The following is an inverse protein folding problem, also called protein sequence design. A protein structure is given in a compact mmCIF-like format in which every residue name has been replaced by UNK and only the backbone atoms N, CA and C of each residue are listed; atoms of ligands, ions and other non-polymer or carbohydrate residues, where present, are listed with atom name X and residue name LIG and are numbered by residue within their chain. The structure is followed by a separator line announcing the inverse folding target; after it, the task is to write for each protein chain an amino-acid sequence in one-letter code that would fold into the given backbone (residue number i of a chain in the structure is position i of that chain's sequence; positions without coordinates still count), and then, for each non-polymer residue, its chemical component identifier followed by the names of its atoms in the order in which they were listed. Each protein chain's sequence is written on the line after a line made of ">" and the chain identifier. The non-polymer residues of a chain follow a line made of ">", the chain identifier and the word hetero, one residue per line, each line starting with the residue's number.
data_IF_589938674781
#
_entry.id   IF_589938674781
#
_cell.length_a   1.000
_cell.length_b   1.000
_cell.length_c   1.000
_cell.angle_alpha   90.00
_cell.angle_beta   90.00
_cell.angle_gamma   90.00
#
_symmetry.space_group_name_H-M   'P 1'
#
loop_
_entity.id
_entity.type
_entity.pdbx_description
1 polymer ?
#
# COMPACT_ATOMS: atom_id res chain seq x y z
N UNK A 1 -13.29 -17.93 -10.08
CA UNK A 1 -13.81 -16.38 -9.91
C UNK A 1 -13.56 -16.25 -8.33
N UNK A 2 -13.55 -14.96 -8.41
CA UNK A 2 -13.10 -14.14 -7.16
C UNK A 2 -14.55 -13.83 -6.25
N UNK A 3 -14.20 -13.88 -5.26
CA UNK A 3 -15.32 -14.00 -4.03
C UNK A 3 -15.31 -12.05 -3.08
N UNK A 4 -16.35 -12.12 -2.87
CA UNK A 4 -16.39 -10.40 -1.92
C UNK A 4 -15.04 -11.17 -0.56
N UNK A 5 -14.94 -12.11 -0.06
CA UNK A 5 -14.07 -12.60 0.73
C UNK A 5 -12.56 -12.56 0.85
N UNK A 6 -12.36 -12.92 -0.63
CA UNK A 6 -11.01 -12.45 -1.16
C UNK A 6 -10.85 -11.43 -0.81
N UNK A 7 -11.60 -10.17 -1.76
CA UNK A 7 -11.34 -9.00 -1.82
C UNK A 7 -11.34 -8.20 -0.35
N UNK A 8 -12.00 -8.74 0.84
CA UNK A 8 -11.43 -8.25 1.81
C UNK A 8 -10.61 -8.56 2.99
N UNK A 9 -9.98 -9.86 2.34
CA UNK A 9 -8.77 -10.73 2.96
C UNK A 9 -7.86 -9.84 2.60
N UNK A 10 -7.51 -9.81 1.21
CA UNK A 10 -6.54 -8.21 0.52
C UNK A 10 -6.70 -7.06 0.79
N UNK A 11 -7.66 -6.37 1.51
CA UNK A 11 -7.61 -5.32 2.43
C UNK A 11 -6.88 -5.65 3.57
N UNK A 12 -7.52 -6.64 4.05
CA UNK A 12 -6.96 -7.02 5.39
C UNK A 12 -5.57 -7.14 5.73
N UNK A 13 -4.81 -8.22 4.90
CA UNK A 13 -3.68 -8.34 4.51
C UNK A 13 -2.82 -7.26 3.78
N UNK A 14 -3.36 -5.86 3.37
CA UNK A 14 -2.69 -4.97 3.07
C UNK A 14 -2.57 -3.90 4.52
N UNK A 15 -3.83 -3.36 5.30
CA UNK A 15 -3.86 -2.90 6.36
C UNK A 15 -2.80 -3.74 7.09
N UNK A 16 -2.91 -4.84 7.90
CA UNK A 16 -1.57 -5.46 8.41
C UNK A 16 -0.16 -5.62 7.76
N UNK A 17 -0.01 -5.53 6.92
CA UNK A 17 1.28 -5.38 5.91
C UNK A 17 1.70 -3.88 6.45
N UNK A 18 0.76 -2.91 6.20
CA UNK A 18 1.15 -1.37 6.76
C UNK A 18 2.06 -1.50 8.05
N UNK A 19 0.92 -2.14 8.74
CA UNK A 19 1.15 -2.10 10.32
C UNK A 19 2.05 -2.87 10.55
N UNK A 20 2.62 -3.49 9.94
CA UNK A 20 4.02 -4.19 10.23
C UNK A 20 4.94 -3.53 10.13
N UNK A 21 5.36 -3.11 8.65
CA UNK A 21 6.42 -1.96 8.28
C UNK A 21 6.52 -1.04 9.65
N UNK A 22 4.95 -0.22 10.14
CA UNK A 22 5.16 0.69 11.17
C UNK A 22 5.75 -0.02 12.44
N UNK A 23 5.02 -1.18 12.68
CA UNK A 23 6.11 -1.76 14.06
C UNK A 23 7.73 -2.09 13.42
N UNK A 24 8.03 -2.61 12.54
CA UNK A 24 9.61 -2.71 12.47
C UNK A 24 10.05 -1.59 12.37
N UNK A 25 9.89 -0.45 12.11
CA UNK A 25 10.47 1.17 12.17
C UNK A 25 10.58 1.26 13.66
N UNK A 26 9.42 1.15 14.47
CA UNK A 26 9.57 1.46 15.85
C UNK A 26 10.54 1.03 16.50
N UNK A 27 10.57 -0.18 16.16
CA UNK A 27 11.53 -1.13 16.81
C UNK A 27 12.62 -0.80 16.11
N UNK A 28 13.55 -0.09 15.42
CA UNK A 28 13.88 -0.25 14.71
C UNK A 28 14.64 -1.31 13.90
N UNK A 29 14.09 -2.28 13.34
CA UNK A 29 14.10 -3.14 12.60
C UNK A 29 14.39 -3.03 11.34
N UNK A 30 14.11 -3.82 10.22
CA UNK A 30 14.32 -4.14 8.86
C UNK A 30 13.18 -3.64 8.25
N UNK A 31 12.57 -2.25 8.29
CA UNK A 31 11.14 -1.90 7.87
C UNK A 31 11.08 -2.06 6.10
N UNK A 32 12.27 -1.40 5.89
CA UNK A 32 12.74 -1.63 4.50
C UNK A 32 12.44 -2.41 3.46
N UNK A 33 13.13 -4.15 3.77
CA UNK A 33 12.62 -5.11 3.73
C UNK A 33 11.38 -5.65 3.22
N UNK A 34 10.90 -5.11 4.83
CA UNK A 34 9.74 -5.01 5.04
C UNK A 34 8.21 -4.68 3.71
N UNK A 35 8.89 -3.09 3.65
CA UNK A 35 7.67 -2.96 2.73
C UNK A 35 8.37 -3.21 1.57
N UNK A 36 9.37 -3.68 0.65
CA UNK A 36 9.75 -3.99 -0.08
C UNK A 36 8.79 -5.43 -0.70
N UNK A 37 9.33 -6.86 0.28
CA UNK A 37 7.98 -7.61 0.02
C UNK A 37 6.80 -7.46 0.20
N UNK A 38 6.03 -6.51 1.01
CA UNK A 38 5.01 -6.28 1.54
C UNK A 38 4.40 -5.59 -0.58
N UNK A 39 5.32 -4.55 -0.81
CA UNK A 39 4.94 -4.31 -2.36
C UNK A 39 5.10 -5.57 -3.35
N UNK A 40 5.64 -6.42 -3.08
CA UNK A 40 6.06 -7.61 -4.04
C UNK A 40 4.39 -8.45 -3.80
N UNK A 41 3.81 -8.65 -2.94
CA UNK A 41 3.11 -9.27 -2.86
C UNK A 41 1.27 -8.83 -3.05
N UNK A 42 1.71 -7.61 -2.85
CA UNK A 42 0.06 -6.91 -3.05
C UNK A 42 0.43 -5.93 -4.29
N UNK A 43 1.51 -5.59 -4.83
CA UNK A 43 1.15 -4.68 -6.17
C UNK A 43 1.78 -5.34 -7.60
N UNK A 44 1.18 -5.67 -8.41
CA UNK A 44 1.70 -6.61 -9.52
C UNK A 44 2.48 -6.05 -10.59
N UNK A 45 3.62 -5.37 -9.95
CA UNK A 45 5.11 -4.39 -10.79
C UNK A 45 5.83 -5.59 -11.49
N UNK A 46 5.83 -6.93 -10.95
CA UNK A 46 6.72 -7.65 -11.89
C UNK A 46 5.12 -8.21 -12.76
N UNK A 47 3.69 -8.07 -13.10
CA UNK A 47 3.19 -8.90 -13.81
C UNK A 47 2.78 -8.12 -14.70
N UNK A 48 2.66 -6.81 -14.99
CA UNK A 48 2.18 -5.32 -15.16
C UNK A 48 2.30 -4.50 -15.20
N UNK A 49 1.56 -3.20 -15.79
CA UNK A 49 1.36 -2.00 -15.31
C UNK A 49 0.47 -1.45 -14.37
N UNK A 50 0.91 -1.09 -13.12
CA UNK A 50 0.56 -0.63 -11.96
C UNK A 50 0.11 0.82 -11.99
N UNK A 51 -1.30 1.28 -12.13
CA UNK A 51 -1.67 2.47 -11.74
C UNK A 51 -1.81 3.40 -10.45
N UNK A 52 -0.56 3.22 -9.53
CA UNK A 52 -0.81 3.62 -8.35
C UNK A 52 -0.40 5.30 -8.21
N UNK A 53 -1.72 6.26 -7.80
CA UNK A 53 -1.57 7.44 -6.90
C UNK A 53 -2.35 7.16 -5.91
N UNK A 54 -0.89 7.61 -4.83
CA UNK A 54 -0.53 7.82 -3.30
C UNK A 54 -1.29 8.93 -2.98
N UNK A 55 -1.60 8.45 -2.00
CA UNK A 55 -3.05 9.52 -1.20
C UNK A 55 -1.88 11.16 -0.62
N UNK A 56 -0.52 11.12 -0.55
CA UNK A 56 0.01 11.90 0.09
C UNK A 56 1.14 13.00 -0.89
N UNK A 57 1.40 12.10 -2.25
CA UNK A 57 1.99 12.65 -3.32
C UNK A 57 1.43 13.59 -3.96
N UNK A 58 2.34 14.87 -4.24
CA UNK A 58 1.50 16.47 -5.18
C UNK A 58 2.18 16.49 -6.03
N UNK A 59 3.95 16.51 -6.15
CA UNK A 59 4.77 17.12 -7.03
C UNK A 59 4.95 15.71 -8.12
N UNK A 60 5.06 14.43 -7.37
CA UNK A 60 5.49 13.30 -8.76
C UNK A 60 4.18 12.16 -8.02
N UNK A 61 2.95 12.51 -9.05
CA UNK A 61 1.46 12.71 -8.58
C UNK A 61 1.42 10.26 -8.19
N UNK A 62 2.62 9.68 -9.29
CA UNK A 62 2.01 8.37 -9.83
C UNK A 62 3.67 7.65 -9.24
N UNK A 63 3.44 6.44 -8.48
CA UNK A 63 4.16 5.28 -8.79
C UNK A 63 4.34 4.15 -9.83
N UNK A 64 4.53 4.45 -10.56
CA UNK A 64 4.51 3.52 -11.64
C UNK A 64 5.49 2.20 -11.45
N UNK A 65 6.44 1.91 -10.90
CA UNK A 65 7.34 1.33 -10.96
C UNK A 65 7.23 1.22 -9.06
N UNK A 66 8.20 -0.26 -8.91
CA UNK A 66 7.94 -0.85 -7.37
C UNK A 66 9.20 -0.12 -6.63
N UNK A 67 10.35 0.83 -7.22
CA UNK A 67 11.29 1.57 -6.89
C UNK A 67 10.44 2.82 -6.08
N UNK A 68 9.81 3.42 -6.87
CA UNK A 68 8.61 4.38 -6.54
C UNK A 68 8.00 4.35 -5.38
N UNK A 69 6.93 3.60 -5.60
CA UNK A 69 6.26 2.80 -4.63
C UNK A 69 6.80 2.45 -3.07
N UNK A 70 7.93 1.92 -3.07
CA UNK A 70 8.93 1.42 -2.29
C UNK A 70 9.29 3.28 -1.01
N UNK A 71 9.39 4.31 -2.16
CA UNK A 71 10.47 5.12 -1.22
C UNK A 71 8.78 5.94 -0.99
N UNK A 72 7.56 6.32 -1.95
CA UNK A 72 6.43 6.87 -1.10
C UNK A 72 6.13 6.28 0.24
N UNK A 73 6.00 4.32 0.66
CA UNK A 73 6.01 4.10 1.60
C UNK A 73 6.98 4.15 2.77
N UNK A 74 8.36 4.20 2.56
CA UNK A 74 9.85 4.29 3.29
C UNK A 74 10.61 5.49 3.20
N UNK A 75 10.43 6.33 1.88
CA UNK A 75 11.13 7.43 2.12
C UNK A 75 12.79 6.76 1.29
N UNK A 76 13.43 7.64 1.00
CA UNK A 76 14.97 7.26 0.82
C UNK A 76 15.16 7.28 -0.39
N UNK A 77 14.27 7.65 -1.43
CA UNK A 77 14.59 7.88 -2.69
C UNK A 77 14.92 9.36 -2.64
N UNK A 78 16.10 10.09 -3.62
CA UNK A 78 16.25 11.30 -3.83
C UNK A 78 15.63 11.51 -5.16
N UNK A 79 14.89 10.75 -5.93
CA UNK A 79 14.70 10.73 -7.06
C UNK A 79 12.61 11.24 -6.72
N UNK A 80 12.37 11.14 -5.32
CA UNK A 80 11.00 11.38 -4.46
C UNK A 80 11.10 12.02 -3.62
N UNK A 81 12.02 13.21 -3.27
CA UNK A 81 12.16 13.73 -2.29
C UNK A 81 11.29 14.43 -1.19
N UNK A 82 9.64 14.52 -1.90
CA UNK A 82 8.68 14.75 -1.33
C UNK A 82 8.16 13.70 -0.18
N UNK A 83 8.86 12.46 -0.78
CA UNK A 83 8.26 10.98 0.06
C UNK A 83 9.10 11.23 1.71
N UNK A 84 8.26 11.56 2.71
CA UNK A 84 8.36 11.36 3.84
C UNK A 84 8.04 9.49 4.77
N UNK A 85 7.62 8.99 3.97
CA UNK A 85 7.56 7.58 4.13
C UNK A 85 5.85 7.37 4.86
N UNK A 86 5.08 6.83 3.60
CA UNK A 86 4.18 6.92 4.53
C UNK A 86 3.74 5.76 5.55
N UNK A 87 4.10 4.95 5.57
CA UNK A 87 4.19 3.71 7.02
C UNK A 87 5.11 4.63 8.45
N UNK A 88 6.12 5.63 7.65
CA UNK A 88 6.69 6.01 9.05
C UNK A 88 5.86 7.10 9.66
N UNK A 89 4.73 7.43 9.58
CA UNK A 89 3.84 8.48 10.48
C UNK A 89 3.38 7.55 11.55
N UNK A 90 3.71 6.28 12.06
CA UNK A 90 3.50 6.14 13.42
C UNK A 90 1.92 5.36 13.48
N UNK A 91 1.16 4.43 12.56
CA UNK A 91 0.03 4.46 11.94
C UNK A 91 -0.57 2.98 13.27
N UNK A 92 -1.19 3.63 13.90
CA UNK A 92 -1.55 2.26 15.09
C UNK A 92 -2.99 1.16 14.64
N UNK A 93 -3.99 1.90 13.87
CA UNK A 93 -4.95 1.38 12.89
C UNK A 93 -5.17 1.56 11.70
N UNK A 94 -5.77 0.58 10.46
CA UNK A 94 -6.70 0.72 9.33
C UNK A 94 -7.77 0.74 9.06
N UNK A 95 -8.86 1.62 9.09
CA UNK A 95 -10.56 1.05 8.83
C UNK A 95 -10.96 0.93 7.64
N UNK A 96 -11.72 0.35 7.16
CA UNK A 96 -11.98 -0.21 5.64
C UNK A 96 -13.70 0.16 5.59
N UNK A 97 -13.53 1.21 4.84
CA UNK A 97 -15.29 1.31 4.80
C UNK A 97 -15.40 0.89 3.25
N UNK A 98 -16.06 0.34 2.81
CA UNK A 98 -16.39 -0.31 0.98
C UNK A 98 -17.66 0.50 0.71
N UNK A 99 -17.73 1.00 0.21
CA UNK A 99 -18.73 1.92 -0.68
C UNK A 99 -19.63 0.79 -1.81
N UNK A 100 -18.77 0.35 -2.63
CA UNK A 100 -18.77 -0.83 -3.34
C UNK A 100 -18.00 -2.01 -3.63
N UNK A 101 -18.23 -3.20 -3.42
CA UNK A 101 -17.27 -4.26 -4.06
C UNK A 101 -18.10 -5.05 -5.53
N UNK A 102 -17.09 -4.54 -6.57
CA UNK A 102 -18.15 -5.23 -7.91
C UNK A 102 -17.01 -6.56 -8.15
N UNK A 103 -17.53 -7.22 -8.84
CA UNK A 103 -17.08 -9.10 -9.10
C UNK A 103 -17.11 -9.08 -10.34
N UNK A 104 -16.34 -8.77 -11.19
CA UNK A 104 -16.03 -9.39 -12.23
C UNK A 104 -15.40 -11.08 -12.42
N UNK A 105 -15.47 -11.70 -13.79
CA UNK A 105 -14.94 -12.79 -14.35
C UNK A 105 -13.27 -13.10 -13.51
N UNK A 106 -12.46 -12.40 -13.78
CA UNK A 106 -11.09 -12.23 -13.70
C UNK A 106 -10.17 -11.22 -12.68
N UNK A 107 -11.37 -10.02 -12.50
CA UNK A 107 -11.25 -9.15 -11.37
C UNK A 107 -12.13 -8.76 -10.35
N UNK A 108 -11.75 -7.98 -9.47
CA UNK A 108 -12.43 -7.30 -8.92
C UNK A 108 -12.11 -5.73 -8.44
N UNK A 109 -13.20 -5.06 -8.30
CA UNK A 109 -13.13 -3.38 -8.09
C UNK A 109 -13.59 -3.40 -6.43
N UNK A 110 -12.79 -2.61 -5.93
CA UNK A 110 -13.27 -2.31 -4.68
C UNK A 110 -13.04 -0.34 -4.46
N UNK A 111 -13.96 -0.01 -3.92
CA UNK A 111 -14.12 1.41 -3.86
C UNK A 111 -14.78 2.19 -2.73
N UNK A 112 -14.13 2.90 -1.67
CA UNK A 112 -14.68 3.66 -0.72
C UNK A 112 -13.52 4.58 0.12
N UNK A 113 -13.61 4.30 1.62
CA UNK A 113 -12.87 5.22 2.55
C UNK A 113 -11.88 3.81 3.10
N UNK A 114 -10.85 4.51 3.29
CA UNK A 114 -9.90 4.04 4.50
C UNK A 114 -9.60 4.96 5.57
N UNK A 115 -9.46 4.68 6.74
CA UNK A 115 -9.01 5.91 8.13
C UNK A 115 -7.85 5.25 8.79
N UNK A 116 -6.92 5.99 8.70
CA UNK A 116 -5.90 5.78 9.73
C UNK A 116 -6.13 6.75 10.84
N UNK A 117 -5.40 5.82 12.19
CA UNK A 117 -5.40 6.25 13.64
C UNK A 117 -3.83 5.78 14.05
#
# INVERSE_FOLDING_TARGET
>A
MITKEEVLDVQKQWSGGLLKIVEKHQNNEDFTSEASGFIDKLYAYGYGEVLFKPTLATDVQFRLNKAAALSYFVAGNPGFSEDKGFALKGWTNVRWENSAIKLEENFAFAMGNYYFG
#
